data_IF_175362026123
#
_entry.id   IF_175362026123
#
_cell.length_a   1.000
_cell.length_b   1.000
_cell.length_c   1.000
_cell.angle_alpha   90.00
_cell.angle_beta   90.00
_cell.angle_gamma   90.00
#
_symmetry.space_group_name_H-M   'P 1'
#
loop_
_entity.id
_entity.type
_entity.pdbx_description
1 polymer ?
#
# COMPACT_ATOMS: atom_id res chain seq x y z
N UNK A 1 -9.58 -6.97 22.11
CA UNK A 1 -8.30 -6.97 21.04
C UNK A 1 -9.67 -6.62 19.81
N UNK A 2 -9.23 -6.20 18.29
CA UNK A 2 -10.11 -5.59 17.49
C UNK A 2 -9.92 -6.93 16.75
N UNK A 3 -11.10 -6.82 16.01
CA UNK A 3 -11.74 -7.95 15.37
C UNK A 3 -12.08 -7.69 13.70
N UNK A 4 -12.67 -8.24 12.63
CA UNK A 4 -12.55 -7.46 11.14
C UNK A 4 -13.74 -9.19 10.43
N UNK A 5 -14.84 -8.09 10.26
CA UNK A 5 -15.51 -8.81 9.37
C UNK A 5 -15.19 -9.46 8.24
N UNK A 6 -15.03 -10.19 7.31
CA UNK A 6 -14.16 -10.63 6.01
C UNK A 6 -14.34 -9.64 5.45
N UNK A 7 -15.51 -8.87 4.80
CA UNK A 7 -15.55 -7.55 4.08
C UNK A 7 -14.86 -6.53 4.05
N UNK A 8 -13.96 -6.40 5.47
CA UNK A 8 -13.19 -5.30 5.92
C UNK A 8 -12.10 -5.74 6.08
N UNK A 9 -11.66 -6.58 6.19
CA UNK A 9 -10.59 -7.50 6.25
C UNK A 9 -9.94 -7.67 4.68
N UNK A 10 -10.85 -8.30 3.63
CA UNK A 10 -10.55 -8.40 2.77
C UNK A 10 -10.00 -6.53 2.00
N UNK A 11 -10.40 -5.56 2.32
CA UNK A 11 -10.73 -4.19 1.97
C UNK A 11 -9.50 -3.87 2.37
N UNK A 12 -8.69 -4.33 3.41
CA UNK A 12 -7.54 -3.72 4.27
C UNK A 12 -6.30 -4.48 3.87
N UNK A 13 -6.61 -5.50 3.32
CA UNK A 13 -5.84 -6.98 2.32
C UNK A 13 -5.40 -6.07 0.60
N UNK A 14 -5.94 -5.46 0.52
CA UNK A 14 -6.39 -5.27 -0.84
C UNK A 14 -7.04 -6.46 -1.63
N UNK A 15 -7.50 -7.72 -1.68
CA UNK A 15 -8.53 -9.13 -2.22
C UNK A 15 -9.08 -8.75 -1.85
N UNK A 16 -10.23 -9.80 -2.58
CA UNK A 16 -11.26 -10.38 -2.59
C UNK A 16 -12.03 -10.91 -1.30
N UNK A 17 -13.12 -10.70 -1.25
CA UNK A 17 -13.82 -11.51 0.20
C UNK A 17 -13.77 -12.89 -0.36
N UNK A 18 -14.00 -13.32 -0.98
CA UNK A 18 -13.63 -14.87 -1.65
C UNK A 18 -12.15 -15.31 -1.48
N UNK A 19 -11.02 -14.73 -1.35
CA UNK A 19 -9.96 -14.74 -1.07
C UNK A 19 -9.80 -15.03 0.06
N UNK A 20 -10.45 -14.43 0.87
CA UNK A 20 -10.18 -14.01 2.55
C UNK A 20 -10.85 -15.28 3.13
N UNK A 21 -11.93 -15.95 2.39
CA UNK A 21 -12.78 -16.99 2.95
C UNK A 21 -12.17 -18.04 2.28
N UNK A 22 -11.13 -18.05 1.35
CA UNK A 22 -10.20 -19.50 1.12
C UNK A 22 -9.37 -19.28 2.11
N UNK A 23 -8.54 -18.63 2.31
CA UNK A 23 -7.60 -18.74 3.42
C UNK A 23 -7.71 -18.73 4.60
N UNK A 24 -8.93 -18.68 5.52
CA UNK A 24 -10.05 -19.13 6.51
C UNK A 24 -10.26 -20.84 6.55
N UNK A 25 -10.63 -20.67 5.26
CA UNK A 25 -10.86 -22.76 5.15
C UNK A 25 -9.35 -23.51 4.92
N UNK A 26 -8.23 -22.85 4.55
CA UNK A 26 -7.13 -23.44 4.55
C UNK A 26 -6.62 -23.28 5.65
N UNK A 27 -7.03 -23.08 6.82
CA UNK A 27 -6.38 -22.49 8.16
C UNK A 27 -5.53 -21.55 8.04
N UNK A 28 -4.90 -20.96 7.31
CA UNK A 28 -4.22 -19.80 7.06
C UNK A 28 -4.45 -18.49 8.20
N UNK A 29 -6.18 -18.01 8.11
CA UNK A 29 -6.41 -17.26 8.41
C UNK A 29 -7.59 -17.86 10.18
N UNK A 30 -6.69 -17.54 11.08
CA UNK A 30 -7.95 -18.01 12.21
C UNK A 30 -9.36 -16.87 12.34
N UNK A 31 -10.13 -17.85 13.06
CA UNK A 31 -11.39 -16.93 12.88
C UNK A 31 -11.84 -16.47 14.36
N UNK A 32 -12.62 -15.91 14.55
CA UNK A 32 -13.12 -15.88 16.20
C UNK A 32 -14.34 -16.55 16.12
N UNK A 33 -15.31 -16.79 17.20
CA UNK A 33 -16.17 -17.58 17.81
C UNK A 33 -17.44 -16.43 17.39
N UNK A 34 -17.51 -15.61 16.47
CA UNK A 34 -18.12 -14.55 16.51
C UNK A 34 -19.35 -15.21 15.30
N UNK A 35 -20.24 -14.71 15.22
CA UNK A 35 -21.77 -15.12 14.00
C UNK A 35 -21.91 -13.04 14.07
N UNK A 36 -21.49 -12.90 12.66
CA UNK A 36 -20.95 -13.50 11.50
C UNK A 36 -18.93 -13.53 12.08
N UNK A 37 -18.58 -14.89 11.18
CA UNK A 37 -16.99 -14.83 11.15
C UNK A 37 -16.83 -13.77 11.46
N UNK A 38 -15.60 -13.21 12.17
CA UNK A 38 -14.62 -12.34 12.28
C UNK A 38 -13.28 -12.92 12.61
N UNK A 39 -12.29 -12.04 12.25
CA UNK A 39 -10.54 -12.30 11.50
C UNK A 39 -10.08 -11.58 13.03
N UNK A 40 -9.12 -12.17 13.60
CA UNK A 40 -8.43 -11.58 14.87
C UNK A 40 -7.63 -10.47 14.43
N UNK A 41 -7.36 -8.96 14.44
CA UNK A 41 -6.74 -8.03 14.19
C UNK A 41 -5.29 -8.85 13.99
N UNK A 42 -4.83 -9.12 15.18
CA UNK A 42 -2.94 -9.05 14.90
C UNK A 42 -2.94 -10.11 14.08
N UNK A 43 -3.65 -11.73 13.92
CA UNK A 43 -3.19 -12.34 13.12
C UNK A 43 -3.56 -11.52 11.23
N UNK A 44 -4.57 -10.56 11.29
CA UNK A 44 -4.80 -10.25 9.97
C UNK A 44 -3.52 -9.24 9.76
N UNK A 45 -2.93 -8.86 10.70
CA UNK A 45 -2.00 -7.75 10.74
C UNK A 45 -0.57 -8.52 10.13
N UNK A 46 -0.65 -9.65 11.08
CA UNK A 46 0.50 -10.19 10.28
C UNK A 46 0.57 -11.35 8.96
N UNK A 47 -0.53 -11.24 8.40
CA UNK A 47 -1.00 -11.36 7.38
C UNK A 47 -0.84 -10.98 6.34
N UNK A 48 -0.95 -9.56 6.67
CA UNK A 48 -0.02 -7.94 5.97
C UNK A 48 0.95 -8.35 5.40
N UNK A 49 1.80 -8.54 6.55
CA UNK A 49 2.88 -8.21 6.69
C UNK A 49 3.30 -9.06 5.86
N UNK A 50 3.28 -10.53 5.89
CA UNK A 50 3.77 -11.86 4.99
C UNK A 50 3.18 -11.16 3.39
N UNK A 51 1.95 -10.88 3.35
CA UNK A 51 2.25 -10.32 1.75
C UNK A 51 2.71 -9.08 1.30
N UNK A 52 3.02 -8.30 2.12
CA UNK A 52 4.30 -7.10 1.49
C UNK A 52 5.42 -7.78 1.53
N UNK A 53 5.67 -8.53 2.19
CA UNK A 53 7.38 -9.13 1.96
C UNK A 53 7.74 -9.85 0.74
N UNK A 54 6.41 -10.36 0.72
CA UNK A 54 6.38 -11.18 -0.90
C UNK A 54 6.28 -10.30 -2.33
N UNK A 55 6.15 -9.19 -2.14
CA UNK A 55 5.92 -8.43 -3.45
C UNK A 55 7.45 -7.67 -3.96
N UNK A 56 7.61 -7.89 -5.03
CA UNK A 56 9.03 -7.37 -5.39
C UNK A 56 9.15 -6.20 -5.14
N UNK A 57 10.11 -5.64 -5.00
CA UNK A 57 10.86 -4.35 -5.41
C UNK A 57 11.74 -4.39 -7.17
N UNK A 58 11.02 -3.51 -7.57
CA UNK A 58 11.58 -3.53 -8.88
C UNK A 58 12.84 -2.21 -9.04
N UNK A 59 13.03 -1.86 -8.04
CA UNK A 59 14.48 -0.97 -8.10
C UNK A 59 15.47 -1.27 -8.41
N UNK A 60 16.14 -2.52 -7.67
CA UNK A 60 17.50 -2.59 -7.61
C UNK A 60 18.33 -1.62 -6.85
N UNK A 61 17.63 -1.25 -5.77
CA UNK A 61 18.17 -0.31 -5.06
C UNK A 61 18.45 -0.31 -3.53
N UNK A 62 19.37 -0.55 -2.75
CA UNK A 62 19.65 -0.06 -1.47
C UNK A 62 18.94 1.24 -0.96
N UNK A 63 17.99 1.19 -0.36
CA UNK A 63 17.62 2.42 0.73
C UNK A 63 17.51 1.88 2.06
N UNK A 64 17.65 3.15 2.72
CA UNK A 64 16.82 3.22 3.91
C UNK A 64 15.24 3.81 4.18
N UNK A 65 14.84 4.30 3.32
CA UNK A 65 13.60 4.77 3.51
C UNK A 65 13.10 3.00 2.79
N UNK A 66 12.05 3.06 3.62
CA UNK A 66 11.07 1.96 4.65
C UNK A 66 10.04 1.63 3.80
N UNK A 67 9.21 3.41 3.21
CA UNK A 67 7.97 3.25 2.94
C UNK A 67 8.05 3.33 1.31
N UNK A 68 7.66 2.18 0.51
CA UNK A 68 8.07 2.33 -1.04
C UNK A 68 6.86 1.71 -1.85
N UNK A 69 6.34 2.75 -2.66
CA UNK A 69 5.42 2.46 -3.16
C UNK A 69 5.36 2.02 -5.00
N UNK A 70 5.39 0.84 -5.30
CA UNK A 70 5.64 0.92 -6.86
C UNK A 70 4.04 0.55 -7.57
N UNK A 71 4.50 1.25 -8.13
CA UNK A 71 2.66 1.98 -9.12
C UNK A 71 2.90 2.84 -10.45
N UNK A 72 2.08 3.17 -11.09
CA UNK A 72 1.95 4.06 -12.71
C UNK A 72 1.59 5.07 -12.30
N UNK A 73 2.47 6.05 -12.69
CA UNK A 73 2.84 7.50 -13.09
C UNK A 73 0.72 7.74 -13.56
N UNK A 74 0.32 8.49 -12.89
CA UNK A 74 -0.57 8.60 -13.28
C UNK A 74 -1.31 10.47 -13.86
N UNK A 75 -0.24 11.55 -13.63
CA UNK A 75 -0.04 12.54 -13.87
C UNK A 75 0.88 13.03 -13.32
N UNK A 76 1.46 14.17 -14.26
CA UNK A 76 2.68 15.16 -13.83
C UNK A 76 2.86 16.31 -14.50
N UNK A 77 2.33 17.12 -13.62
CA UNK A 77 2.27 18.70 -13.89
C UNK A 77 3.48 19.35 -13.30
N UNK A 78 3.81 20.06 -14.67
CA UNK A 78 5.38 21.11 -14.30
C UNK A 78 4.92 22.53 -14.43
N UNK A 79 5.16 23.28 -13.23
CA UNK A 79 5.19 24.89 -13.19
C UNK A 79 6.27 25.27 -12.50
N UNK A 80 6.92 26.84 -13.35
CA UNK A 80 8.16 27.20 -12.84
C UNK A 80 9.46 25.92 -12.69
N UNK A 81 10.04 25.97 -11.34
CA UNK A 81 10.75 24.90 -11.04
C UNK A 81 10.50 23.80 -10.43
N UNK A 82 9.17 23.69 -10.00
CA UNK A 82 8.68 22.83 -9.37
C UNK A 82 7.40 21.51 -10.02
N UNK A 83 7.79 19.94 -9.45
CA UNK A 83 6.78 19.30 -10.25
C UNK A 83 5.87 18.73 -9.19
N UNK A 84 4.68 18.43 -9.38
CA UNK A 84 3.66 17.61 -9.12
C UNK A 84 3.96 16.23 -9.99
N UNK A 85 3.76 15.34 -9.35
CA UNK A 85 3.98 13.77 -9.78
C UNK A 85 2.67 12.89 -9.37
N UNK A 86 1.71 12.57 -9.41
CA UNK A 86 0.76 11.43 -9.07
C UNK A 86 1.22 10.23 -9.25
N UNK A 87 1.40 9.50 -8.66
CA UNK A 87 1.38 7.65 -9.06
C UNK A 87 0.32 7.27 -7.79
N UNK A 88 -0.46 6.07 -8.85
CA UNK A 88 -1.26 5.01 -8.42
C UNK A 88 -0.51 3.77 -7.88
N UNK A 89 -0.53 3.60 -6.63
CA UNK A 89 0.47 2.28 -6.05
C UNK A 89 -0.96 1.51 -4.72
N UNK A 90 -1.11 0.38 -5.90
CA UNK A 90 -2.72 -0.26 -5.42
C UNK A 90 -3.48 0.41 -5.45
N UNK A 91 -3.85 0.58 -4.07
CA UNK A 91 -5.73 1.44 -3.55
C UNK A 91 -4.88 2.80 -3.13
N UNK A 92 -3.93 3.18 -3.44
CA UNK A 92 -3.25 4.36 -2.91
C UNK A 92 -2.77 5.19 -4.00
N UNK A 93 -3.39 6.51 -3.77
CA UNK A 93 -2.56 7.61 -4.75
C UNK A 93 -1.55 8.00 -3.93
N UNK A 94 -0.78 8.27 -4.28
CA UNK A 94 0.65 8.80 -3.94
C UNK A 94 1.36 10.41 -4.43
N UNK A 95 0.98 11.37 -4.24
CA UNK A 95 1.59 12.68 -4.55
C UNK A 95 2.67 13.32 -4.31
N UNK A 96 3.75 13.23 -4.95
CA UNK A 96 5.13 13.91 -5.14
C UNK A 96 5.29 15.35 -5.11
N UNK A 97 5.62 16.32 -4.38
CA UNK A 97 5.95 17.45 -5.30
C UNK A 97 7.57 17.34 -5.09
N UNK A 98 8.36 17.68 -6.59
CA UNK A 98 9.98 17.23 -6.55
C UNK A 98 10.15 18.63 -7.90
N UNK A 99 11.25 18.73 -8.01
CA UNK A 99 11.58 19.70 -8.82
C UNK A 99 11.12 19.54 -10.20
N UNK A 100 11.29 20.58 -11.11
CA UNK A 100 10.80 20.19 -12.47
C UNK A 100 12.13 19.63 -13.15
N UNK A 101 12.91 19.72 -12.56
CA UNK A 101 14.44 19.14 -13.74
C UNK A 101 14.39 17.79 -12.93
N UNK A 102 14.46 17.31 -11.80
CA UNK A 102 14.07 15.53 -11.45
C UNK A 102 13.41 15.37 -12.24
N UNK A 103 12.27 15.86 -12.22
CA UNK A 103 10.70 15.02 -13.49
C UNK A 103 11.25 14.69 -14.31
N UNK A 104 12.17 15.82 -15.02
CA UNK A 104 12.59 15.78 -16.12
C UNK A 104 14.14 14.53 -16.29
N UNK A 105 14.29 14.61 -15.88
CA UNK A 105 15.98 13.64 -15.95
C UNK A 105 15.65 12.32 -15.57
N UNK A 106 14.11 11.76 -14.69
CA UNK A 106 13.65 10.94 -14.89
C UNK A 106 12.42 10.13 -15.69
N UNK A 107 12.83 11.10 -16.48
CA UNK A 107 11.64 11.04 -17.91
C UNK A 107 10.45 10.89 -17.27
N UNK A 108 9.95 11.50 -16.41
CA UNK A 108 8.16 10.79 -15.64
C UNK A 108 7.47 11.29 -16.96
N UNK A 109 6.35 10.72 -16.77
CA UNK A 109 5.17 10.71 -17.89
C UNK A 109 4.21 10.19 -17.58
N UNK A 110 3.01 10.25 -17.64
CA UNK A 110 1.71 9.01 -17.58
C UNK A 110 1.90 7.91 -18.28
N UNK A 111 1.83 6.91 -17.64
CA UNK A 111 1.84 5.04 -17.62
C UNK A 111 3.19 4.75 -17.41
N UNK A 112 4.40 5.60 -16.39
CA UNK A 112 5.88 5.33 -16.08
C UNK A 112 5.31 3.78 -15.24
N UNK A 113 6.47 3.58 -15.21
CA UNK A 113 6.60 2.88 -13.84
C UNK A 113 7.34 3.68 -13.16
N UNK A 114 6.77 3.67 -11.80
CA UNK A 114 7.64 4.53 -10.96
C UNK A 114 7.93 4.04 -9.44
N UNK A 115 8.59 3.99 -8.50
CA UNK A 115 8.25 3.52 -7.05
C UNK A 115 8.55 5.09 -6.32
N UNK A 116 7.33 5.56 -5.70
CA UNK A 116 7.39 6.78 -4.45
C UNK A 116 8.06 6.00 -3.29
N UNK A 117 9.19 6.83 -3.27
CA UNK A 117 10.08 6.59 -1.85
C UNK A 117 9.95 7.40 -0.55
N UNK A 118 9.32 7.18 0.57
CA UNK A 118 8.77 8.43 1.68
C UNK A 118 9.65 8.11 2.71
N UNK A 119 10.12 8.66 3.59
CA UNK A 119 11.28 8.67 4.49
C UNK A 119 10.30 8.12 5.63
N UNK A 120 11.06 7.13 6.57
CA UNK A 120 10.03 6.52 7.42
C UNK A 120 9.97 7.25 8.48
N UNK A 121 10.99 8.48 8.89
CA UNK A 121 10.31 9.61 9.82
C UNK A 121 8.83 10.52 9.89
N UNK A 122 8.67 10.47 8.68
CA UNK A 122 7.50 11.11 7.47
C UNK A 122 6.43 10.64 7.78
N UNK A 123 5.77 9.66 8.77
CA UNK A 123 4.89 9.04 8.65
C UNK A 123 3.50 10.02 10.51
N UNK A 124 2.09 9.85 9.98
CA UNK A 124 1.46 9.99 10.57
C UNK A 124 0.42 8.93 11.27
N UNK A 125 0.26 8.29 12.19
CA UNK A 125 -0.34 6.83 12.42
C UNK A 125 -2.09 7.89 12.93
N UNK A 126 -3.05 7.22 12.81
CA UNK A 126 -4.46 7.49 13.24
C UNK A 126 -5.04 5.64 13.09
N UNK A 127 -6.32 6.37 14.48
CA UNK A 127 -7.10 5.03 14.40
C UNK A 127 -8.13 5.79 14.51
N UNK A 128 -9.34 5.30 13.86
CA UNK A 128 -10.92 5.21 13.80
C UNK A 128 -10.83 5.83 15.40
N UNK A 129 -12.11 6.60 15.27
CA UNK A 129 -12.82 7.18 16.95
C UNK A 129 -14.22 6.00 16.75
N UNK A 130 -13.92 5.34 18.01
CA UNK A 130 -14.72 3.92 18.33
C UNK A 130 -16.25 4.30 17.81
#
# INVERSE_FOLDING_TARGET
>A
MRSFKVSHAARLLGVSDDTVRRWIDQGILPTTDATPVEIPGDALAARASELAAASDDPSDVLSSARNRFVGLVTRVQIDGVMAQVDIQAGPHRVVSLMTAESARDLALEPGALAVAVVKATTVIVETPKD
#
